data_IF_835491341983
#
_entry.id   IF_835491341983
#
_cell.length_a   1.000
_cell.length_b   1.000
_cell.length_c   1.000
_cell.angle_alpha   90.00
_cell.angle_beta   90.00
_cell.angle_gamma   90.00
#
_symmetry.space_group_name_H-M   'P 1'
#
loop_
_entity.id
_entity.type
_entity.pdbx_description
1 polymer ?
#
# COMPACT_ATOMS: atom_id res chain seq x y z
N UNK A 1 -42.89 27.86 -49.22
CA UNK A 1 -41.79 28.13 -47.84
C UNK A 1 -42.23 27.20 -46.84
N UNK A 2 -41.94 26.11 -46.43
CA UNK A 2 -41.56 25.26 -45.58
C UNK A 2 -39.98 24.91 -45.02
N UNK A 3 -39.20 25.34 -44.28
CA UNK A 3 -38.27 24.89 -43.52
C UNK A 3 -38.47 23.91 -42.35
N UNK A 4 -38.43 22.69 -42.40
CA UNK A 4 -38.05 21.58 -40.97
C UNK A 4 -36.84 21.84 -40.79
N UNK A 5 -36.37 22.52 -39.47
CA UNK A 5 -35.64 22.49 -38.48
C UNK A 5 -35.16 20.89 -37.86
N UNK A 6 -34.63 20.57 -38.08
CA UNK A 6 -34.06 18.92 -37.78
C UNK A 6 -33.24 19.29 -36.19
N UNK A 7 -33.66 19.44 -35.20
CA UNK A 7 -32.63 19.29 -33.87
C UNK A 7 -32.17 18.23 -33.63
N UNK A 8 -30.85 18.23 -33.52
CA UNK A 8 -29.42 17.32 -33.68
C UNK A 8 -29.75 16.94 -31.77
N UNK A 9 -30.23 16.03 -30.83
CA UNK A 9 -30.02 15.61 -29.91
C UNK A 9 -28.11 15.25 -29.48
N UNK A 10 -27.96 15.49 -29.04
CA UNK A 10 -26.59 15.30 -28.33
C UNK A 10 -26.59 14.07 -27.32
N UNK A 11 -26.98 12.50 -27.65
CA UNK A 11 -26.56 11.88 -26.80
C UNK A 11 -25.16 11.76 -26.17
N UNK A 12 -25.16 12.26 -25.21
CA UNK A 12 -24.19 11.96 -23.80
C UNK A 12 -24.09 10.36 -23.70
N UNK A 13 -23.23 10.20 -24.21
CA UNK A 13 -22.79 8.44 -23.67
C UNK A 13 -21.42 8.66 -22.62
N UNK A 14 -22.28 8.47 -21.41
CA UNK A 14 -21.18 8.51 -20.04
C UNK A 14 -20.70 7.04 -20.44
N UNK A 15 -19.30 6.89 -20.36
CA UNK A 15 -18.70 5.96 -20.50
C UNK A 15 -18.30 5.78 -18.62
N UNK A 16 -19.20 4.56 -18.62
CA UNK A 16 -18.73 4.44 -16.82
C UNK A 16 -17.49 3.64 -17.14
N UNK A 17 -16.58 4.04 -16.35
CA UNK A 17 -15.35 3.36 -16.24
C UNK A 17 -15.60 2.24 -15.33
N UNK A 18 -15.09 0.81 -15.38
CA UNK A 18 -15.30 -0.01 -15.32
C UNK A 18 -14.93 -0.08 -13.35
N UNK A 19 -15.70 -0.12 -12.37
CA UNK A 19 -15.18 0.02 -11.12
C UNK A 19 -14.48 -1.49 -11.04
N UNK A 20 -13.05 -1.12 -10.64
CA UNK A 20 -12.81 -2.45 -10.64
C UNK A 20 -12.83 -2.59 -9.10
N UNK A 21 -12.93 -3.93 -8.30
CA UNK A 21 -13.75 -4.23 -7.72
C UNK A 21 -12.29 -3.96 -6.72
N UNK A 22 -12.16 -3.97 -5.46
CA UNK A 22 -11.41 -4.12 -4.11
C UNK A 22 -11.21 -5.23 -4.46
N UNK A 23 -9.89 -6.03 -4.90
CA UNK A 23 -8.81 -7.23 -4.86
C UNK A 23 -8.06 -7.42 -3.65
N UNK A 24 -7.95 -7.87 -3.00
CA UNK A 24 -7.92 -8.17 -1.52
C UNK A 24 -6.85 -9.73 -2.00
N UNK A 25 -5.66 -9.89 -1.28
CA UNK A 25 -5.22 -11.23 -1.43
C UNK A 25 -6.11 -11.94 -0.51
N UNK A 26 -5.95 -13.22 -0.88
CA UNK A 26 -5.84 -14.40 0.00
C UNK A 26 -4.18 -15.06 0.38
N UNK A 27 -4.29 -15.92 1.27
CA UNK A 27 -2.94 -16.64 1.57
C UNK A 27 -2.49 -17.35 -0.20
N UNK A 28 -3.40 -17.90 -0.43
CA UNK A 28 -3.05 -18.15 -1.92
C UNK A 28 -2.22 -17.24 -2.87
N UNK A 29 -3.46 -16.34 -2.67
CA UNK A 29 -2.51 -14.88 -4.11
C UNK A 29 -1.33 -14.44 -3.08
N UNK A 30 -1.22 -14.42 -1.80
CA UNK A 30 0.09 -13.66 -1.78
C UNK A 30 1.25 -14.43 -1.77
N UNK A 31 0.93 -16.03 -1.91
CA UNK A 31 2.03 -16.99 -2.19
C UNK A 31 2.18 -16.79 -3.95
N UNK A 32 1.11 -16.67 -4.88
CA UNK A 32 1.42 -16.56 -6.12
C UNK A 32 2.19 -15.42 -6.67
N UNK A 33 2.09 -14.29 -5.74
CA UNK A 33 2.25 -13.19 -6.28
C UNK A 33 4.03 -13.47 -5.86
N UNK A 34 4.45 -13.87 -4.45
CA UNK A 34 5.63 -14.37 -4.22
C UNK A 34 6.67 -15.14 -4.83
N UNK A 35 5.90 -16.26 -5.60
CA UNK A 35 6.68 -16.86 -6.55
C UNK A 35 6.80 -16.07 -7.76
N UNK A 36 5.84 -15.31 -8.60
CA UNK A 36 6.12 -14.43 -9.30
C UNK A 36 7.27 -13.32 -9.15
N UNK A 37 7.26 -12.56 -8.08
CA UNK A 37 8.32 -11.93 -7.50
C UNK A 37 10.34 -12.77 -7.54
N UNK A 38 10.14 -14.29 -7.08
CA UNK A 38 10.90 -14.78 -7.40
C UNK A 38 11.16 -15.30 -8.58
N UNK A 39 10.42 -15.71 -9.11
CA UNK A 39 10.57 -16.36 -10.75
C UNK A 39 11.12 -15.23 -12.00
N UNK A 40 10.67 -13.95 -11.30
CA UNK A 40 10.86 -12.65 -12.53
C UNK A 40 12.53 -11.94 -11.55
N UNK A 41 13.10 -12.90 -10.52
CA UNK A 41 14.40 -12.13 -9.63
C UNK A 41 13.74 -10.67 -9.71
N UNK A 42 12.71 -10.11 -9.28
CA UNK A 42 12.05 -8.19 -9.32
C UNK A 42 12.95 -8.12 -7.99
N UNK A 43 12.51 -8.77 -7.12
CA UNK A 43 13.58 -8.76 -5.57
C UNK A 43 15.11 -8.49 -5.65
N UNK A 44 15.75 -9.00 -6.76
CA UNK A 44 17.26 -9.44 -6.57
C UNK A 44 17.84 -9.99 -5.59
N UNK A 45 17.01 -11.34 -5.48
CA UNK A 45 17.83 -11.67 -4.12
C UNK A 45 17.39 -11.48 -2.96
N UNK A 46 16.71 -10.38 -2.09
CA UNK A 46 16.53 -9.88 -1.30
C UNK A 46 15.36 -10.32 -0.78
N UNK A 47 15.19 -10.19 0.69
CA UNK A 47 13.74 -10.94 1.42
C UNK A 47 12.90 -9.39 0.93
N UNK A 48 11.52 -10.10 0.91
CA UNK A 48 10.79 -8.89 0.24
C UNK A 48 9.51 -8.74 1.20
N UNK A 49 8.67 -7.87 1.20
CA UNK A 49 7.09 -7.21 2.04
C UNK A 49 6.21 -7.49 0.61
N UNK A 50 4.91 -7.72 1.28
CA UNK A 50 4.10 -7.22 0.42
C UNK A 50 2.48 -7.02 1.32
N UNK A 51 2.02 -5.87 0.78
CA UNK A 51 1.66 -4.43 1.45
C UNK A 51 0.10 -4.75 0.54
N UNK A 52 -0.82 -5.23 1.06
CA UNK A 52 -2.32 -5.34 0.31
C UNK A 52 -3.09 -4.54 0.97
N UNK A 53 -3.56 -2.94 0.32
CA UNK A 53 -4.34 -2.10 0.98
C UNK A 53 -5.52 -2.53 1.37
N UNK A 54 -6.34 -3.05 0.50
CA UNK A 54 -7.64 -3.47 0.73
C UNK A 54 -7.79 -4.48 2.33
N UNK A 55 -7.00 -5.18 1.84
CA UNK A 55 -6.95 -6.25 3.36
C UNK A 55 -6.24 -5.99 4.65
N UNK A 56 -5.17 -4.82 4.19
CA UNK A 56 -4.96 -3.84 5.30
C UNK A 56 -3.65 -4.72 5.92
N UNK A 57 -3.03 -5.37 5.16
CA UNK A 57 -2.24 -6.63 5.76
C UNK A 57 -0.84 -6.58 4.92
N UNK A 58 0.08 -7.19 6.07
CA UNK A 58 1.95 -6.72 5.23
C UNK A 58 1.95 -8.67 5.40
N UNK A 59 2.68 -9.34 4.27
CA UNK A 59 2.89 -10.74 3.88
C UNK A 59 4.47 -10.33 3.74
N UNK A 60 5.18 -10.91 4.70
CA UNK A 60 6.64 -10.99 4.47
C UNK A 60 7.16 -12.15 4.21
N UNK A 61 8.15 -12.38 3.29
CA UNK A 61 8.53 -13.03 2.77
C UNK A 61 10.11 -13.35 2.51
N UNK A 62 10.99 -14.69 3.01
CA UNK A 62 12.25 -14.63 2.63
C UNK A 62 12.90 -14.49 0.69
N UNK A 63 14.15 -14.60 0.57
CA UNK A 63 14.61 -14.51 -0.85
C UNK A 63 14.43 -15.55 -1.86
N UNK A 64 13.86 -16.52 -1.01
CA UNK A 64 13.31 -17.57 -2.08
C UNK A 64 12.37 -17.98 -1.85
N UNK A 65 10.98 -16.71 -1.46
CA UNK A 65 9.48 -16.42 -1.71
C UNK A 65 9.22 -17.48 -0.42
N UNK A 66 9.36 -18.01 0.80
CA UNK A 66 9.13 -18.51 1.90
C UNK A 66 8.74 -17.65 2.63
N UNK A 67 7.23 -17.94 3.07
CA UNK A 67 6.31 -16.93 3.97
C UNK A 67 6.94 -17.44 5.41
N UNK A 68 7.34 -15.79 6.15
CA UNK A 68 8.29 -15.48 7.21
C UNK A 68 7.00 -15.28 7.97
N UNK A 69 5.93 -14.27 7.71
CA UNK A 69 4.75 -14.26 8.32
C UNK A 69 3.99 -13.22 7.94
N UNK A 70 2.76 -13.09 8.64
CA UNK A 70 1.67 -11.82 7.98
C UNK A 70 1.39 -11.00 9.28
N UNK A 71 1.06 -9.97 9.02
CA UNK A 71 0.36 -8.74 10.19
C UNK A 71 -0.61 -7.88 9.50
N UNK A 72 -1.60 -7.74 9.64
CA UNK A 72 -2.73 -6.34 9.86
C UNK A 72 -1.87 -5.16 10.22
N UNK A 73 -2.12 -4.37 9.25
CA UNK A 73 -1.12 -2.96 9.46
C UNK A 73 -2.12 -1.95 9.65
N UNK A 74 -1.96 -0.71 9.73
CA UNK A 74 -2.87 0.38 9.78
C UNK A 74 -2.44 1.21 8.22
N UNK A 75 -2.91 1.76 7.02
CA UNK A 75 -2.74 2.37 5.99
C UNK A 75 -3.40 3.55 5.79
N UNK A 76 -3.28 4.53 4.66
CA UNK A 76 -3.67 5.44 4.47
C UNK A 76 -5.04 5.57 4.71
N UNK A 77 -5.51 6.41 4.87
CA UNK A 77 -7.44 6.35 5.46
C UNK A 77 -7.92 6.90 4.60
N UNK A 78 -7.52 7.21 3.12
CA UNK A 78 -7.92 7.45 2.08
C UNK A 78 -7.71 6.24 0.80
N UNK A 79 -8.42 5.53 0.04
CA UNK A 79 -8.01 4.48 -0.92
C UNK A 79 -7.58 5.44 -2.12
N UNK A 80 -6.44 4.87 -2.80
CA UNK A 80 -6.29 5.31 -4.12
C UNK A 80 -4.70 4.90 -3.93
N UNK A 81 -3.83 4.99 -4.88
CA UNK A 81 -2.61 4.40 -5.63
C UNK A 81 -1.55 5.53 -6.33
N UNK A 82 -1.61 6.42 -5.54
CA UNK A 82 -0.73 7.97 -6.09
C UNK A 82 -1.48 9.03 -4.95
N UNK A 83 -0.67 9.60 -3.94
CA UNK A 83 -0.96 10.38 -3.68
C UNK A 83 -0.15 12.14 -4.38
N UNK A 84 -0.41 13.30 -3.82
CA UNK A 84 -0.22 14.91 -4.40
C UNK A 84 1.37 14.34 -4.64
N UNK A 85 1.73 14.92 -5.30
CA UNK A 85 3.64 15.32 -5.44
C UNK A 85 4.30 15.41 -3.87
N UNK A 86 3.44 16.62 -3.79
CA UNK A 86 4.07 17.38 -2.66
C UNK A 86 4.08 17.06 -1.01
N UNK A 87 3.53 15.79 -1.19
CA UNK A 87 2.94 15.40 0.41
C UNK A 87 4.10 15.39 1.34
N UNK A 88 5.20 14.60 0.71
CA UNK A 88 6.22 14.39 1.87
C UNK A 88 6.58 15.98 2.61
N UNK A 89 6.75 16.98 1.38
CA UNK A 89 6.83 18.30 2.07
C UNK A 89 5.33 19.39 2.74
N UNK A 90 4.33 19.02 2.99
CA UNK A 90 3.55 19.88 3.01
C UNK A 90 2.92 19.34 4.79
N UNK A 91 2.74 20.18 5.50
CA UNK A 91 2.17 20.35 6.38
C UNK A 91 1.15 19.19 6.71
N UNK A 92 1.42 18.27 8.11
CA UNK A 92 0.29 17.63 8.44
C UNK A 92 -1.46 17.62 8.44
N UNK A 93 -1.65 19.42 9.05
CA UNK A 93 -2.77 20.33 9.49
C UNK A 93 -3.19 20.68 7.75
N UNK A 94 -2.44 20.39 6.37
CA UNK A 94 -2.89 21.08 5.37
C UNK A 94 -3.15 19.75 4.31
N UNK A 95 -2.94 18.41 5.11
CA UNK A 95 -3.43 16.82 4.32
C UNK A 95 -4.44 16.64 4.18
N UNK A 96 -5.85 16.76 3.52
CA UNK A 96 -6.70 16.24 3.12
C UNK A 96 -7.09 15.07 3.19
N UNK A 97 -8.21 14.55 4.29
CA UNK A 97 -8.72 13.15 4.05
C UNK A 97 -8.43 12.53 3.25
N UNK A 98 -8.92 12.90 1.76
CA UNK A 98 -8.65 12.29 0.29
C UNK A 98 -6.78 11.94 -0.03
N UNK A 99 -6.49 13.18 0.35
CA UNK A 99 -4.85 12.77 0.18
C UNK A 99 -4.06 11.97 1.09
N UNK A 100 -4.59 11.61 2.04
CA UNK A 100 -3.97 10.69 2.99
C UNK A 100 -3.73 9.07 2.25
N UNK A 101 -3.08 8.45 1.40
CA UNK A 101 -2.97 7.47 0.53
C UNK A 101 -1.56 6.85 0.66
N UNK A 102 -1.87 5.67 1.44
CA UNK A 102 -0.15 4.45 1.21
C UNK A 102 0.16 4.33 -0.33
N UNK A 103 0.94 4.96 -0.90
CA UNK A 103 1.15 4.70 -2.50
C UNK A 103 1.84 3.68 -2.99
N UNK A 104 1.18 3.15 -3.95
CA UNK A 104 1.31 1.85 -4.71
C UNK A 104 2.76 2.17 -5.37
N UNK A 105 3.73 0.69 -5.07
CA UNK A 105 5.14 0.77 -5.76
C UNK A 105 5.64 -0.23 -5.30
N UNK A 106 6.92 -0.53 -6.14
CA UNK A 106 8.15 -0.88 -5.62
C UNK A 106 8.67 -0.35 -4.75
N UNK A 107 9.88 -0.63 -3.95
CA UNK A 107 10.30 -0.04 -2.56
C UNK A 107 11.92 -0.54 -2.03
N UNK A 108 12.82 -0.48 -2.13
CA UNK A 108 13.97 -0.43 -2.10
C UNK A 108 14.12 0.31 -0.39
N UNK A 109 14.29 -1.10 0.54
CA UNK A 109 14.09 -0.04 1.98
C UNK A 109 15.39 0.44 2.61
N UNK A 110 15.40 1.69 2.92
CA UNK A 110 16.25 2.32 4.02
C UNK A 110 15.94 2.50 5.00
N UNK A 111 17.12 2.44 5.91
CA UNK A 111 16.80 2.60 7.35
C UNK A 111 16.74 4.00 7.97
N UNK A 112 15.63 4.64 8.67
CA UNK A 112 15.78 5.91 9.59
C UNK A 112 15.16 6.39 10.12
N UNK A 113 15.01 7.74 10.89
CA UNK A 113 14.43 7.91 11.99
C UNK A 113 13.60 9.04 12.18
N UNK A 114 12.73 8.63 12.85
CA UNK A 114 11.96 9.70 13.17
C UNK A 114 12.28 11.06 13.82
N UNK A 115 11.03 12.05 14.21
CA UNK A 115 11.85 13.61 14.89
C UNK A 115 12.05 12.78 16.36
N UNK A 116 11.27 12.04 16.60
CA UNK A 116 11.49 11.48 17.99
C UNK A 116 12.71 10.50 18.53
N UNK A 117 13.25 10.06 16.97
CA UNK A 117 14.58 9.49 17.40
C UNK A 117 14.41 8.03 17.11
N UNK A 118 13.28 7.45 16.76
CA UNK A 118 12.50 5.74 16.73
C UNK A 118 13.01 5.68 15.11
N UNK A 119 13.45 4.38 15.15
CA UNK A 119 13.69 3.50 13.89
C UNK A 119 12.51 3.59 12.95
N UNK A 120 12.96 3.65 12.05
CA UNK A 120 11.60 3.72 10.89
C UNK A 120 12.30 2.71 9.74
N UNK A 121 11.28 2.29 9.01
CA UNK A 121 11.99 1.45 7.44
C UNK A 121 11.45 2.82 6.01
N UNK A 122 12.18 3.35 5.53
CA UNK A 122 12.56 3.77 4.61
C UNK A 122 11.69 3.36 3.04
N UNK A 123 10.53 4.03 2.68
CA UNK A 123 9.74 3.13 1.20
C UNK A 123 10.55 4.51 0.49
N UNK A 124 9.91 5.94 0.69
CA UNK A 124 10.39 6.74 -0.27
C UNK A 124 10.66 7.67 0.66
N UNK A 125 11.64 8.35 0.48
CA UNK A 125 11.72 9.14 1.55
C UNK A 125 11.31 11.30 1.02
N UNK A 126 11.38 10.93 -0.37
CA UNK A 126 10.66 12.32 -0.40
C UNK A 126 9.44 12.45 -0.36
N UNK A 127 8.50 10.99 -0.57
CA UNK A 127 7.27 11.35 -0.35
C UNK A 127 6.63 11.00 1.43
N UNK A 128 7.79 11.37 2.46
CA UNK A 128 7.29 10.79 3.13
C UNK A 128 7.06 9.99 4.05
N UNK A 129 7.27 8.59 3.03
CA UNK A 129 6.60 6.98 3.23
C UNK A 129 7.45 5.72 4.25
N UNK A 130 6.49 5.55 4.66
CA UNK A 130 7.76 4.78 5.81
C UNK A 130 6.76 3.37 6.41
N UNK A 131 7.24 2.64 6.79
CA UNK A 131 6.82 1.51 7.68
C UNK A 131 7.41 1.61 8.71
N UNK A 132 6.74 1.58 10.26
CA UNK A 132 6.94 2.08 11.38
C UNK A 132 6.09 1.41 12.25
N UNK A 133 6.64 1.30 13.82
CA UNK A 133 5.36 0.47 14.60
C UNK A 133 4.23 1.07 14.76
N UNK A 134 3.39 0.96 14.93
CA UNK A 134 2.10 2.01 15.42
C UNK A 134 2.33 2.27 16.75
N UNK A 135 1.64 3.88 16.65
CA UNK A 135 1.78 4.59 18.09
C UNK A 135 0.46 4.56 18.59
N UNK A 136 0.17 5.22 19.56
CA UNK A 136 -1.12 5.51 20.42
C UNK A 136 -0.89 6.97 20.23
N UNK A 137 -1.85 7.27 19.17
CA UNK A 137 -2.14 9.08 18.89
C UNK A 137 -3.65 9.45 19.70
N UNK A 138 -3.44 9.94 20.75
CA UNK A 138 -4.97 10.59 20.97
C UNK A 138 -5.92 10.75 20.81
N UNK A 139 -7.01 10.11 20.93
CA UNK A 139 -8.50 10.17 20.17
C UNK A 139 -8.24 9.07 18.66
N UNK A 140 -7.44 8.74 18.29
CA UNK A 140 -7.34 7.53 17.07
C UNK A 140 -7.05 6.04 17.44
N UNK A 141 -6.89 5.59 18.93
CA UNK A 141 -6.89 4.19 19.31
C UNK A 141 -6.42 3.44 17.96
N UNK A 142 -5.28 3.88 17.86
CA UNK A 142 -4.13 3.00 16.42
C UNK A 142 -4.42 1.71 17.03
N UNK A 143 -3.85 1.06 18.55
CA UNK A 143 -3.08 -0.06 18.56
C UNK A 143 -5.14 -0.98 18.52
N UNK A 144 -6.06 -0.24 19.23
CA UNK A 144 -7.11 -0.78 18.69
C UNK A 144 -7.67 -1.11 17.90
N UNK A 145 -7.75 -0.21 16.96
CA UNK A 145 -7.93 -0.58 15.06
C UNK A 145 -7.34 -1.99 14.50
N UNK A 146 -6.05 -2.19 14.84
CA UNK A 146 -4.84 -2.98 14.38
C UNK A 146 -6.02 -4.58 15.14
N UNK A 147 -6.57 -4.62 16.24
CA UNK A 147 -7.02 -5.71 16.97
C UNK A 147 -8.58 -6.31 16.44
N UNK A 148 -8.83 -5.12 15.68
CA UNK A 148 -10.38 -5.31 15.02
C UNK A 148 -10.61 -6.11 13.67
N UNK A 149 -11.77 -7.19 13.20
CA UNK A 149 -11.65 -7.88 12.19
C UNK A 149 -11.98 -6.86 11.10
N UNK A 150 -12.26 -5.71 11.09
CA UNK A 150 -12.47 -4.49 9.96
C UNK A 150 -11.57 -4.07 9.84
N UNK A 151 -11.42 -4.30 7.92
CA UNK A 151 -10.37 -3.69 7.31
C UNK A 151 -10.45 -1.70 7.21
N UNK A 152 -11.91 -1.40 7.26
CA UNK A 152 -12.21 0.07 7.40
C UNK A 152 -11.34 0.75 8.48
N UNK A 153 -11.25 0.01 9.72
CA UNK A 153 -10.84 -0.03 11.22
C UNK A 153 -9.11 0.69 10.61
N UNK A 154 -8.66 0.00 9.74
CA UNK A 154 -7.14 -0.02 9.76
C UNK A 154 -7.06 1.43 8.52
N UNK A 155 -7.87 2.27 8.36
CA UNK A 155 -7.79 3.10 7.14
C UNK A 155 -7.61 4.43 8.25
N UNK A 156 -6.54 4.95 8.68
CA UNK A 156 -6.25 6.34 9.25
C UNK A 156 -5.53 6.99 9.20
N UNK A 157 -3.91 6.13 8.70
CA UNK A 157 -2.68 6.95 8.54
C UNK A 157 -3.04 8.16 7.61
N UNK A 158 -1.54 9.09 7.65
CA UNK A 158 -1.29 9.83 6.59
C UNK A 158 -0.80 9.23 5.46
N UNK A 159 -1.13 7.50 5.33
CA UNK A 159 0.31 7.37 4.07
C UNK A 159 1.32 6.13 4.84
N UNK A 160 1.98 6.59 5.64
CA UNK A 160 2.82 5.58 6.43
C UNK A 160 2.25 4.16 6.53
N UNK A 161 2.70 2.64 6.80
CA UNK A 161 2.45 1.83 6.83
C UNK A 161 2.69 1.78 8.33
N UNK A 162 1.91 1.37 9.60
CA UNK A 162 1.86 1.53 10.52
C UNK A 162 1.93 -0.61 10.86
N UNK A 163 2.97 -0.94 12.00
CA UNK A 163 2.73 -2.74 12.16
C UNK A 163 3.04 -2.51 14.00
N UNK A 164 1.78 -3.53 13.80
CA UNK A 164 2.52 -4.18 15.32
C UNK A 164 3.42 -4.21 15.75
N UNK A 165 4.38 -3.71 16.98
CA UNK A 165 5.22 -3.22 17.16
C UNK A 165 6.54 -4.67 17.51
N UNK A 166 5.33 -5.93 18.15
CA UNK A 166 6.42 -7.23 18.50
C UNK A 166 6.45 -7.68 16.22
N UNK A 167 5.49 -7.31 15.63
CA UNK A 167 5.62 -8.15 14.04
C UNK A 167 6.64 -7.26 13.78
N UNK A 168 6.99 -6.02 13.85
CA UNK A 168 8.10 -4.63 13.29
C UNK A 168 9.19 -5.66 13.85
N UNK A 169 9.53 -5.66 14.96
CA UNK A 169 11.15 -6.23 16.38
C UNK A 169 11.50 -7.10 15.30
N UNK A 170 10.76 -8.38 14.83
CA UNK A 170 10.89 -9.81 14.26
C UNK A 170 10.61 -9.61 12.94
N UNK A 171 10.55 -9.40 12.16
CA UNK A 171 10.21 -9.64 10.83
C UNK A 171 10.73 -8.28 9.92
N UNK A 172 10.13 -6.86 10.25
CA UNK A 172 10.53 -5.73 9.40
C UNK A 172 11.67 -5.48 10.03
N UNK A 173 12.10 -4.63 11.10
CA UNK A 173 13.54 -4.62 11.32
C UNK A 173 14.68 -5.17 10.84
N UNK A 174 14.85 -6.47 11.22
CA UNK A 174 16.03 -7.43 10.98
C UNK A 174 15.92 -7.96 9.07
N UNK A 175 14.99 -7.71 8.57
CA UNK A 175 15.33 -7.87 6.87
C UNK A 175 14.84 -6.38 6.20
N UNK A 176 14.51 -5.38 6.35
CA UNK A 176 13.85 -4.00 5.72
C UNK A 176 14.69 -2.82 6.44
N UNK A 177 15.19 -3.21 7.33
CA UNK A 177 15.86 -1.63 8.66
C UNK A 177 17.66 -1.71 8.42
N UNK A 178 17.31 -3.02 9.05
CA UNK A 178 19.58 -3.65 9.40
C UNK A 178 20.36 -4.05 7.76
N UNK A 179 19.52 -4.44 6.92
CA UNK A 179 19.17 -4.90 5.69
C UNK A 179 18.33 -4.46 4.54
N UNK A 180 18.76 -4.03 3.90
CA UNK A 180 18.04 -3.57 2.59
C UNK A 180 17.22 -4.90 1.84
N UNK A 181 15.94 -4.33 2.03
CA UNK A 181 14.28 -5.63 1.38
C UNK A 181 13.79 -4.59 0.42
N UNK A 182 13.05 -5.74 0.02
CA UNK A 182 11.89 -5.09 -0.82
C UNK A 182 10.24 -5.08 -0.73
N UNK A 183 9.85 -3.65 -0.74
CA UNK A 183 8.30 -3.69 -0.41
C UNK A 183 8.17 -3.29 -1.20
N UNK A 184 6.97 -4.40 -1.71
CA UNK A 184 5.79 -3.81 -2.71
C UNK A 184 4.38 -3.73 -1.91
N UNK A 185 4.28 -2.46 -2.20
CA UNK A 185 2.84 -2.15 -2.02
C UNK A 185 1.50 -1.86 -3.20
N UNK A 186 0.70 -3.05 -3.19
CA UNK A 186 -0.09 -3.42 -4.35
C UNK A 186 -1.21 -2.23 -4.20
N UNK A 187 -1.67 -2.16 -5.78
CA UNK A 187 -2.57 -1.06 -6.27
C UNK A 187 -3.45 -1.91 -5.76
N UNK A 188 -4.47 -0.60 -5.46
CA UNK A 188 -6.65 -0.64 -5.47
C UNK A 188 -6.98 -0.09 -6.25
N UNK A 189 -6.84 0.83 -7.00
CA UNK A 189 -7.25 1.60 -7.78
C UNK A 189 -6.95 1.38 -9.56
N UNK A 190 -5.79 0.78 -9.59
CA UNK A 190 -5.08 0.26 -11.13
C UNK A 190 -5.10 -1.22 -10.80
N UNK A 191 -5.30 -1.65 -12.04
CA UNK A 191 -5.16 -3.42 -12.37
C UNK A 191 -3.59 -3.58 -11.76
N UNK A 192 -3.30 -4.72 -11.16
CA UNK A 192 -2.01 -5.10 -10.64
C UNK A 192 -0.57 -5.14 -12.04
N UNK A 193 -1.10 -5.61 -12.95
CA UNK A 193 -0.12 -5.76 -13.64
C UNK A 193 0.39 -4.25 -14.64
N UNK A 194 -0.75 -3.12 -13.75
CA UNK A 194 0.14 -1.80 -14.76
C UNK A 194 1.61 -1.63 -13.55
N UNK A 195 1.62 -2.21 -12.69
CA UNK A 195 2.85 -1.55 -11.57
C UNK A 195 3.32 -2.82 -11.75
N UNK A 196 3.18 -3.99 -11.60
CA UNK A 196 3.87 -5.27 -11.68
C UNK A 196 3.57 -6.12 -12.85
N UNK A 197 4.24 -6.11 -13.90
CA UNK A 197 4.26 -6.41 -14.94
C UNK A 197 4.86 -8.05 -15.33
N UNK A 198 5.62 -8.42 -13.76
CA UNK A 198 5.79 -9.68 -14.01
C UNK A 198 4.84 -10.40 -12.73
N UNK A 199 3.88 -9.62 -12.84
CA UNK A 199 2.83 -10.85 -11.85
C UNK A 199 1.82 -11.38 -12.44
N UNK A 200 1.44 -12.15 -13.06
CA UNK A 200 0.77 -13.52 -13.61
C UNK A 200 -0.33 -14.02 -12.48
N UNK A 201 -1.35 -13.45 -12.05
CA UNK A 201 -2.24 -14.22 -11.67
C UNK A 201 -2.76 -13.99 -10.32
N UNK A 202 -1.97 -12.89 -9.38
CA UNK A 202 -2.30 -12.40 -8.81
C UNK A 202 -3.87 -12.02 -8.32
N UNK A 203 -3.95 -11.68 -9.37
CA UNK A 203 -5.74 -10.57 -9.31
C UNK A 203 -6.84 -11.67 -10.31
N UNK A 204 -6.21 -12.74 -10.34
CA UNK A 204 -7.46 -13.96 -10.75
C UNK A 204 -7.23 -14.96 -9.27
#
# INVERSE_FOLDING_TARGET
MRRVHARAGLIALALALPTFGAWALDDAGAQRFAEDVVRSHDARGRAFAVVDKPAATVWVFDARGRLLGQSPVLVGQAPGDVAPPDIGSRPLSRVKPSEKITTAGRYVTEPGRNTHGEDIVWLDYEAALSMHRVRDVPGEHRPARLRTPGTADKRISFGCINVPERFYDRRIDPLFSRQAGVVYVLPETRPLHQLFGFARGADR
#
